data_IF_536252651647
#
_entry.id   IF_536252651647
#
_cell.length_a   1.000
_cell.length_b   1.000
_cell.length_c   1.000
_cell.angle_alpha   90.00
_cell.angle_beta   90.00
_cell.angle_gamma   90.00
#
_symmetry.space_group_name_H-M   'P 1'
#
loop_
_entity.id
_entity.type
_entity.pdbx_description
1 polymer ?
#
# COMPACT_ATOMS: atom_id res chain seq x y z
N UNK A 1 -16.66 -17.41 -27.73
CA UNK A 1 -15.91 -18.22 -26.71
C UNK A 1 -14.75 -17.40 -26.54
N UNK A 2 -13.46 -17.46 -27.81
CA UNK A 2 -12.40 -16.64 -28.01
C UNK A 2 -12.78 -15.51 -26.91
N UNK A 3 -13.27 -14.43 -27.66
CA UNK A 3 -13.61 -12.62 -27.41
C UNK A 3 -14.03 -13.14 -25.88
N UNK A 4 -15.12 -13.73 -25.55
CA UNK A 4 -14.84 -13.51 -23.71
C UNK A 4 -13.89 -13.97 -23.15
N UNK A 5 -13.14 -15.06 -23.06
CA UNK A 5 -11.85 -15.48 -22.71
C UNK A 5 -10.36 -13.96 -22.98
N UNK A 6 -10.91 -13.43 -23.94
CA UNK A 6 -9.84 -12.44 -24.44
C UNK A 6 -10.50 -11.45 -23.63
N UNK A 7 -11.23 -11.07 -23.20
CA UNK A 7 -12.25 -9.95 -22.52
C UNK A 7 -11.78 -10.17 -20.66
N UNK A 8 -12.07 -11.47 -20.48
CA UNK A 8 -11.48 -11.95 -18.89
C UNK A 8 -10.38 -11.69 -18.83
N UNK A 9 -9.44 -11.92 -20.01
CA UNK A 9 -7.98 -11.66 -19.53
C UNK A 9 -7.58 -10.43 -19.25
N UNK A 10 -7.71 -8.94 -20.50
CA UNK A 10 -8.30 -7.97 -20.21
C UNK A 10 -8.27 -7.41 -18.53
N UNK A 11 -9.75 -7.87 -18.21
CA UNK A 11 -10.10 -7.03 -16.94
C UNK A 11 -9.25 -8.20 -15.90
N UNK A 12 -8.62 -8.95 -15.83
CA UNK A 12 -7.90 -9.67 -14.90
C UNK A 12 -6.51 -8.55 -14.64
N UNK A 13 -5.88 -8.69 -16.19
CA UNK A 13 -4.55 -7.85 -16.18
C UNK A 13 -4.86 -6.27 -15.88
N UNK A 14 -5.88 -5.95 -15.97
CA UNK A 14 -6.12 -4.46 -15.45
C UNK A 14 -6.63 -4.48 -13.86
N UNK A 15 -7.14 -5.16 -13.05
CA UNK A 15 -7.37 -5.53 -11.69
C UNK A 15 -6.03 -5.74 -11.28
N UNK A 16 -5.17 -6.48 -11.85
CA UNK A 16 -3.97 -6.48 -11.64
C UNK A 16 -2.83 -5.71 -11.21
N UNK A 17 -2.80 -4.80 -12.28
CA UNK A 17 -1.96 -3.27 -12.89
C UNK A 17 -2.69 -2.50 -11.55
N UNK A 18 -4.16 -2.41 -11.17
CA UNK A 18 -4.81 -1.75 -9.96
C UNK A 18 -4.52 -1.95 -8.68
N UNK A 19 -4.33 -2.99 -8.49
CA UNK A 19 -3.95 -4.06 -7.21
C UNK A 19 -2.66 -3.59 -6.94
N UNK A 20 -1.42 -3.19 -8.09
CA UNK A 20 -0.25 -2.87 -8.05
C UNK A 20 0.01 -1.59 -7.57
N UNK A 21 -0.62 -0.77 -8.44
CA UNK A 21 -0.39 1.20 -8.24
C UNK A 21 -1.43 1.23 -7.00
N UNK A 22 -2.47 0.65 -6.49
CA UNK A 22 -2.91 0.50 -4.56
C UNK A 22 -2.28 0.18 -3.89
N UNK A 23 -1.23 -0.76 -4.06
CA UNK A 23 0.14 -1.43 -3.29
C UNK A 23 1.35 -0.25 -3.05
N UNK A 24 1.41 0.17 -3.94
CA UNK A 24 2.61 1.50 -4.00
C UNK A 24 1.98 2.45 -3.41
N UNK A 25 0.73 3.05 -3.53
CA UNK A 25 0.11 4.44 -3.02
C UNK A 25 0.40 3.95 -1.36
N UNK A 26 0.00 3.05 -1.15
CA UNK A 26 0.18 2.56 0.57
C UNK A 26 1.65 2.53 1.23
N UNK A 27 2.30 1.95 0.36
CA UNK A 27 3.87 2.35 1.08
C UNK A 27 4.18 3.96 1.07
N UNK A 28 3.82 4.44 -0.32
CA UNK A 28 4.45 5.81 0.02
C UNK A 28 3.46 6.87 1.08
N UNK A 29 1.52 6.50 1.63
CA UNK A 29 1.28 7.06 2.32
C UNK A 29 1.84 6.51 3.93
N UNK A 30 2.42 5.41 3.58
CA UNK A 30 3.27 5.19 5.03
C UNK A 30 4.68 5.58 5.12
N UNK A 31 5.44 6.02 4.35
CA UNK A 31 6.54 6.63 4.06
C UNK A 31 6.43 8.50 4.56
N UNK A 32 5.20 8.96 4.10
CA UNK A 32 4.40 10.28 4.16
C UNK A 32 4.30 10.25 5.86
N UNK A 33 3.43 8.89 6.52
CA UNK A 33 3.66 9.22 7.60
C UNK A 33 4.15 9.60 8.65
N UNK A 34 5.72 8.68 8.45
CA UNK A 34 6.72 8.52 9.05
C UNK A 34 7.44 10.26 8.88
N UNK A 35 7.50 10.88 7.88
CA UNK A 35 8.21 11.77 7.61
C UNK A 35 7.38 13.15 8.65
N UNK A 36 6.18 12.73 8.57
CA UNK A 36 5.42 14.08 8.93
C UNK A 36 5.62 13.69 10.79
N UNK A 37 5.29 13.05 11.19
CA UNK A 37 5.82 12.17 12.82
C UNK A 37 7.17 12.77 12.80
N UNK A 38 8.03 12.94 12.72
CA UNK A 38 9.51 13.19 12.34
C UNK A 38 9.36 15.20 12.29
N UNK A 39 8.83 15.66 12.20
CA UNK A 39 8.31 17.13 12.48
C UNK A 39 7.87 17.53 13.42
N UNK A 40 8.31 17.41 14.63
CA UNK A 40 8.22 17.57 16.10
C UNK A 40 6.94 17.22 16.81
N UNK A 41 6.49 15.87 16.50
CA UNK A 41 5.15 15.59 17.22
C UNK A 41 5.36 15.10 18.67
N UNK A 42 4.47 15.05 19.68
CA UNK A 42 4.70 14.50 20.96
C UNK A 42 4.80 12.57 20.68
N UNK A 43 5.72 12.67 21.56
CA UNK A 43 6.22 10.90 21.33
C UNK A 43 5.22 9.69 21.33
N UNK A 44 4.07 10.70 21.84
CA UNK A 44 2.61 9.50 21.35
C UNK A 44 1.98 9.31 20.30
N UNK A 45 2.51 10.44 19.42
CA UNK A 45 1.87 10.69 17.89
C UNK A 45 2.80 10.02 17.61
N UNK A 46 3.59 10.37 17.10
CA UNK A 46 5.17 9.76 17.09
C UNK A 46 5.08 7.95 16.68
N UNK A 47 4.96 7.29 17.63
CA UNK A 47 4.38 6.08 18.47
C UNK A 47 3.31 5.12 17.50
N UNK A 48 2.17 6.44 17.40
CA UNK A 48 0.74 5.94 16.95
C UNK A 48 1.06 6.15 15.56
N UNK A 49 1.44 7.19 14.71
CA UNK A 49 2.17 7.33 13.27
C UNK A 49 3.25 5.93 12.66
N UNK A 50 3.70 5.95 13.42
CA UNK A 50 4.82 4.49 13.25
C UNK A 50 3.96 3.28 13.01
N UNK A 51 3.36 2.94 14.36
CA UNK A 51 2.55 2.12 14.35
C UNK A 51 1.21 2.30 12.79
N UNK A 52 0.78 3.11 12.49
CA UNK A 52 -0.07 3.09 11.54
C UNK A 52 0.46 3.17 9.75
N UNK A 53 2.09 3.52 9.77
CA UNK A 53 2.81 3.30 8.60
C UNK A 53 3.03 2.24 8.60
N UNK A 54 3.46 0.86 9.66
CA UNK A 54 3.79 -0.09 9.73
C UNK A 54 2.54 -0.88 9.29
N UNK A 55 1.22 -0.44 9.38
CA UNK A 55 0.22 -1.49 9.12
C UNK A 55 0.23 -0.89 7.41
N UNK A 56 0.40 -0.28 7.23
CA UNK A 56 0.23 0.51 5.75
C UNK A 56 1.34 -0.66 4.64
N UNK A 57 2.53 -0.47 5.61
CA UNK A 57 3.35 -1.39 4.81
C UNK A 57 3.57 -2.62 4.74
N UNK A 58 2.47 -3.57 5.64
CA UNK A 58 2.00 -5.20 5.96
C UNK A 58 0.97 -5.19 4.99
N UNK A 59 -0.19 -3.95 4.52
CA UNK A 59 -1.06 -4.58 3.67
C UNK A 59 -0.54 -4.39 1.98
N UNK A 60 0.12 -3.05 2.08
CA UNK A 60 1.09 -3.09 0.74
C UNK A 60 1.59 -4.31 0.70
N UNK A 61 2.56 -4.61 0.87
CA UNK A 61 3.58 -5.92 1.05
C UNK A 61 3.35 -6.63 2.14
N UNK A 62 2.41 -7.60 1.71
CA UNK A 62 2.38 -8.66 3.04
C UNK A 62 3.52 -9.67 3.20
N UNK A 63 4.75 -9.75 2.33
CA UNK A 63 5.80 -10.46 2.66
C UNK A 63 6.88 -9.90 3.42
N UNK A 64 6.87 -8.66 3.85
CA UNK A 64 7.84 -7.61 4.57
C UNK A 64 7.97 -8.04 6.17
N UNK A 65 7.87 -9.23 6.07
CA UNK A 65 8.14 -10.15 7.66
C UNK A 65 9.04 -11.10 7.08
N UNK A 66 10.30 -11.00 7.22
CA UNK A 66 11.58 -12.01 7.53
C UNK A 66 12.73 -11.05 8.37
#
# INVERSE_FOLDING_TARGET
MDDEKRTLQHKLQNAEQEKRALKSLLDKAADEIDDLAEADCSQSAIERAKTQAERLRKIGNPNSES
#
